data_IF_001458045697
#
_entry.id   IF_001458045697
#
_cell.length_a   1.000
_cell.length_b   1.000
_cell.length_c   1.000
_cell.angle_alpha   90.00
_cell.angle_beta   90.00
_cell.angle_gamma   90.00
#
_symmetry.space_group_name_H-M   'P 1'
#
loop_
_entity.id
_entity.type
_entity.pdbx_description
1 polymer ?
#
# COMPACT_ATOMS: atom_id res chain seq x y z
N UNK A 1 27.42 -11.12 -4.78
CA UNK A 1 26.80 -11.25 -3.78
C UNK A 1 25.87 -10.23 -3.40
N UNK A 2 24.42 -10.55 -3.63
CA UNK A 2 23.25 -8.90 -3.15
C UNK A 2 23.91 -9.03 -1.62
N UNK A 3 23.56 -8.06 -0.79
CA UNK A 3 23.33 -7.64 0.57
C UNK A 3 21.69 -7.64 0.82
N UNK A 4 21.20 -7.92 -0.27
CA UNK A 4 19.73 -8.31 -0.25
C UNK A 4 18.96 -9.44 0.06
N UNK A 5 17.89 -9.55 0.85
CA UNK A 5 17.11 -10.48 1.69
C UNK A 5 15.78 -11.08 0.55
N UNK A 6 15.44 -11.77 0.14
CA UNK A 6 14.27 -11.34 -1.39
C UNK A 6 13.20 -12.31 -0.56
N UNK A 7 11.72 -11.86 -0.22
CA UNK A 7 10.78 -12.81 0.26
C UNK A 7 10.70 -14.15 -0.74
N UNK A 8 10.46 -14.79 -0.07
CA UNK A 8 10.02 -16.63 -0.93
C UNK A 8 10.97 -16.94 -1.67
N UNK A 9 12.50 -16.54 -2.06
CA UNK A 9 13.14 -16.69 -2.76
C UNK A 9 14.14 -17.74 -2.53
N UNK A 10 14.74 -18.39 -3.02
CA UNK A 10 15.87 -19.52 -3.03
C UNK A 10 17.41 -18.71 -3.65
N UNK A 11 17.86 -18.28 -2.61
CA UNK A 11 19.44 -17.38 -2.93
C UNK A 11 20.45 -18.12 -3.63
N UNK A 12 20.18 -19.33 -3.69
CA UNK A 12 21.21 -19.84 -4.42
C UNK A 12 21.00 -20.26 -5.47
N UNK A 13 20.07 -19.88 -5.91
CA UNK A 13 19.24 -20.25 -7.52
C UNK A 13 18.82 -19.06 -7.98
N UNK A 14 19.02 -18.02 -7.23
CA UNK A 14 18.17 -16.47 -7.53
C UNK A 14 19.08 -15.96 -9.05
N UNK A 15 18.87 -15.97 -10.06
CA UNK A 15 19.15 -14.88 -11.12
C UNK A 15 18.55 -13.44 -11.23
N UNK A 16 19.23 -12.61 -10.71
CA UNK A 16 18.91 -11.22 -10.77
C UNK A 16 18.40 -10.88 -11.87
N UNK A 17 17.62 -9.73 -12.04
CA UNK A 17 17.06 -9.14 -13.14
C UNK A 17 16.67 -7.51 -12.35
N UNK A 18 17.88 -7.17 -12.74
CA UNK A 18 17.98 -5.70 -12.29
C UNK A 18 17.56 -4.51 -13.45
N UNK A 19 16.12 -4.11 -12.91
CA UNK A 19 15.83 -3.36 -13.67
C UNK A 19 16.21 -1.87 -13.39
N UNK A 20 16.38 -0.98 -14.42
CA UNK A 20 16.75 0.42 -14.41
C UNK A 20 15.59 1.90 -14.84
N UNK A 21 14.76 1.36 -15.84
CA UNK A 21 13.81 1.80 -15.95
C UNK A 21 12.48 1.78 -16.32
N UNK A 22 11.18 2.60 -16.45
CA UNK A 22 10.34 2.08 -16.57
C UNK A 22 9.31 3.47 -17.59
N UNK A 23 8.91 2.46 -18.70
CA UNK A 23 8.02 3.97 -19.62
C UNK A 23 6.79 2.99 -19.93
N UNK A 24 5.64 3.52 -19.82
CA UNK A 24 4.46 2.73 -20.36
C UNK A 24 4.16 1.93 -19.31
N UNK A 25 4.19 0.64 -20.35
CA UNK A 25 3.99 -0.52 -19.38
C UNK A 25 5.36 -1.04 -19.74
N UNK A 26 6.31 -0.94 -20.14
CA UNK A 26 7.75 -1.53 -20.08
C UNK A 26 8.25 -1.70 -18.76
N UNK A 27 9.31 -2.08 -18.72
CA UNK A 27 10.64 -1.71 -18.12
C UNK A 27 11.80 -2.32 -18.58
N UNK A 28 12.67 -2.06 -18.23
CA UNK A 28 14.40 -2.24 -19.14
C UNK A 28 15.18 -2.13 -17.59
N UNK A 29 15.56 -3.84 -18.15
CA UNK A 29 17.00 -4.16 -17.27
C UNK A 29 18.30 -3.26 -17.81
N UNK A 30 19.30 -3.53 -17.22
CA UNK A 30 20.59 -2.86 -17.30
C UNK A 30 21.60 -3.25 -18.66
N UNK A 31 20.96 -4.21 -18.90
CA UNK A 31 21.79 -4.53 -20.31
C UNK A 31 20.64 -4.34 -21.53
N UNK A 32 19.80 -3.63 -21.51
CA UNK A 32 18.65 -3.18 -22.48
C UNK A 32 17.90 -3.70 -22.55
N UNK A 33 17.31 -4.83 -22.08
CA UNK A 33 16.06 -6.00 -22.61
C UNK A 33 14.81 -5.18 -22.35
N UNK A 34 13.82 -5.25 -23.18
CA UNK A 34 12.37 -5.20 -22.72
C UNK A 34 12.12 -5.96 -22.06
N UNK A 35 10.73 -5.43 -21.20
CA UNK A 35 9.57 -6.40 -20.42
C UNK A 35 8.45 -6.04 -20.68
N UNK A 36 7.51 -6.47 -21.14
CA UNK A 36 6.23 -6.31 -20.87
C UNK A 36 5.90 -6.23 -19.07
N UNK A 37 5.63 -5.03 -18.69
CA UNK A 37 5.21 -5.19 -17.25
C UNK A 37 3.74 -5.99 -16.48
N UNK A 38 3.24 -7.18 -16.27
CA UNK A 38 2.21 -7.50 -16.68
C UNK A 38 1.37 -7.44 -15.23
N UNK A 39 2.36 -7.21 -13.79
CA UNK A 39 1.60 -6.86 -13.04
C UNK A 39 2.18 -5.44 -12.30
N UNK A 40 1.76 -4.38 -13.39
CA UNK A 40 1.50 -3.23 -12.95
C UNK A 40 2.79 -3.06 -11.39
N UNK A 41 4.28 -3.35 -11.39
CA UNK A 41 4.57 -3.24 -10.20
C UNK A 41 4.55 -3.49 -9.03
N UNK A 42 3.84 -4.66 -8.99
CA UNK A 42 3.16 -5.37 -8.12
C UNK A 42 1.73 -4.57 -7.25
N UNK A 43 1.12 -4.00 -8.33
CA UNK A 43 0.10 -3.50 -8.66
C UNK A 43 0.11 -1.75 -8.01
N UNK A 44 1.39 -1.48 -8.02
CA UNK A 44 1.71 0.01 -7.56
C UNK A 44 1.79 0.81 -8.74
N UNK A 45 1.62 0.47 -9.97
CA UNK A 45 2.26 1.56 -10.98
C UNK A 45 0.83 0.92 -12.20
N UNK A 46 -0.52 0.92 -11.95
CA UNK A 46 -1.88 0.82 -12.58
C UNK A 46 -1.98 1.64 -13.64
N UNK A 47 -1.22 2.94 -13.60
CA UNK A 47 -1.48 3.99 -14.49
C UNK A 47 0.25 4.21 -15.92
N UNK A 48 0.81 2.94 -15.16
CA UNK A 48 2.05 3.03 -15.97
C UNK A 48 3.44 3.88 -15.21
N UNK A 49 4.40 3.60 -16.13
CA UNK A 49 5.68 4.51 -15.61
C UNK A 49 5.88 5.71 -16.32
N UNK A 50 6.61 6.57 -16.04
CA UNK A 50 6.56 7.96 -16.38
C UNK A 50 5.52 8.72 -16.77
N UNK A 51 4.11 8.17 -16.07
CA UNK A 51 3.21 9.81 -15.76
C UNK A 51 3.47 11.15 -15.57
N UNK A 52 3.45 11.85 -16.45
CA UNK A 52 3.84 13.25 -16.26
C UNK A 52 3.10 13.91 -15.21
N UNK A 53 1.12 13.72 -15.66
CA UNK A 53 0.86 14.33 -14.32
C UNK A 53 0.76 14.00 -12.64
N UNK A 54 1.11 12.84 -12.36
CA UNK A 54 1.59 12.23 -11.12
C UNK A 54 3.11 13.11 -10.63
N UNK A 55 3.77 12.74 -11.97
CA UNK A 55 5.07 12.95 -11.28
C UNK A 55 5.36 14.62 -10.54
N UNK A 56 4.39 15.52 -11.87
CA UNK A 56 4.22 16.77 -11.43
C UNK A 56 3.35 17.16 -9.82
N UNK A 57 2.37 16.72 -9.75
CA UNK A 57 2.19 16.74 -8.36
C UNK A 57 2.61 16.47 -7.22
N UNK A 58 3.20 15.15 -7.16
CA UNK A 58 4.09 14.53 -6.59
C UNK A 58 5.28 16.09 -6.11
N UNK A 59 6.10 15.84 -6.95
CA UNK A 59 7.45 16.90 -7.09
C UNK A 59 6.50 18.36 -6.25
N UNK A 60 5.54 18.62 -6.99
CA UNK A 60 5.09 19.85 -6.56
C UNK A 60 4.35 19.78 -4.97
N UNK A 61 3.85 18.97 -4.72
CA UNK A 61 3.49 18.29 -2.67
C UNK A 61 4.73 18.23 -2.50
N UNK A 62 5.93 17.82 -2.73
CA UNK A 62 7.11 17.40 -2.24
C UNK A 62 8.36 18.79 -2.10
N UNK A 63 7.90 20.24 -2.95
CA UNK A 63 8.10 21.41 -2.09
C UNK A 63 7.63 22.09 -1.41
N UNK A 64 5.78 21.81 -1.39
CA UNK A 64 4.76 22.71 -0.14
C UNK A 64 5.27 21.85 0.84
N UNK A 65 4.92 20.62 0.93
CA UNK A 65 5.32 20.07 2.06
C UNK A 65 5.68 18.48 2.04
N UNK A 66 6.59 18.20 2.65
CA UNK A 66 7.52 16.79 1.75
C UNK A 66 6.85 15.91 3.00
N UNK A 67 6.93 15.98 4.23
CA UNK A 67 5.93 15.22 5.18
C UNK A 67 5.60 15.93 6.17
N UNK A 68 4.40 15.36 6.92
CA UNK A 68 3.62 15.78 8.03
C UNK A 68 2.89 14.47 8.73
N UNK A 69 3.03 14.21 10.52
CA UNK A 69 2.52 13.56 10.93
C UNK A 69 1.27 13.50 10.76
N UNK A 70 0.39 12.79 11.57
CA UNK A 70 -1.23 12.88 11.48
C UNK A 70 -1.75 12.78 13.11
N UNK A 71 -0.81 12.68 13.77
CA UNK A 71 -0.87 12.10 15.34
C UNK A 71 -1.01 13.60 16.28
N UNK A 72 -2.34 13.66 17.19
CA UNK A 72 -2.57 14.69 18.37
C UNK A 72 -3.38 15.81 17.63
N UNK A 73 -4.04 15.22 16.36
CA UNK A 73 -4.74 16.38 15.71
C UNK A 73 -4.40 16.99 14.24
N UNK A 74 -3.06 16.84 14.38
CA UNK A 74 -2.39 17.00 13.34
C UNK A 74 -2.84 16.78 11.48
N UNK A 75 -2.82 17.75 11.00
CA UNK A 75 -3.31 17.25 9.44
C UNK A 75 -2.90 18.39 8.51
N UNK A 76 -3.13 17.71 7.38
CA UNK A 76 -2.29 18.70 6.15
C UNK A 76 -3.51 18.11 5.01
N UNK A 77 -3.72 19.46 4.14
CA UNK A 77 -4.68 19.70 3.35
C UNK A 77 -5.21 18.06 2.30
N UNK A 78 -3.91 17.40 1.31
CA UNK A 78 -4.02 16.44 0.63
C UNK A 78 -4.74 15.19 1.35
N UNK A 79 -4.37 15.20 2.75
CA UNK A 79 -4.90 13.87 3.39
C UNK A 79 -6.01 14.23 3.65
N UNK A 80 -6.80 15.29 3.91
CA UNK A 80 -8.15 15.72 4.28
C UNK A 80 -9.03 15.24 2.86
N UNK A 81 -8.64 15.75 1.47
CA UNK A 81 -9.25 15.52 0.14
C UNK A 81 -9.15 14.03 -0.12
N UNK A 82 -7.92 13.84 0.34
CA UNK A 82 -8.28 11.85 -0.07
C UNK A 82 -9.31 11.30 1.02
N UNK A 83 -9.05 11.65 2.00
CA UNK A 83 -10.06 11.19 3.40
C UNK A 83 -11.62 11.58 2.57
N UNK A 84 -12.02 12.86 2.01
CA UNK A 84 -12.88 13.14 1.93
C UNK A 84 -13.41 12.24 0.48
N UNK A 85 -12.67 12.54 -0.37
CA UNK A 85 -13.19 11.38 -1.51
C UNK A 85 -12.64 9.76 -1.74
N UNK A 86 -12.57 9.48 -0.65
CA UNK A 86 -12.50 8.07 -0.33
C UNK A 86 -13.87 7.74 0.41
N UNK A 87 -14.04 8.85 0.89
CA UNK A 87 -15.87 8.74 1.63
C UNK A 87 -16.73 8.78 0.59
N UNK A 88 -16.78 9.67 -0.38
CA UNK A 88 -17.72 9.85 -1.58
C UNK A 88 -17.80 8.34 -2.40
N UNK A 89 -16.91 7.57 -2.43
CA UNK A 89 -16.62 6.22 -2.90
C UNK A 89 -17.59 5.25 -2.33
N UNK A 90 -17.35 5.27 -1.11
CA UNK A 90 -17.47 3.78 -0.15
C UNK A 90 -19.01 3.98 0.02
N UNK A 91 -19.81 2.85 0.91
CA UNK A 91 -20.75 1.99 0.43
C UNK A 91 -21.43 2.26 1.84
N UNK A 92 -20.70 3.38 2.51
CA UNK A 92 -20.65 3.38 3.74
C UNK A 92 -20.93 5.40 4.34
N UNK A 93 -21.65 5.24 5.32
CA UNK A 93 -22.54 6.80 5.61
C UNK A 93 -21.68 7.35 6.18
N UNK A 94 -20.74 8.28 6.23
CA UNK A 94 -20.30 9.16 7.79
C UNK A 94 -18.95 8.31 7.93
N UNK A 95 -18.66 7.17 6.90
CA UNK A 95 -17.18 6.70 7.13
C UNK A 95 -16.06 7.47 7.83
N UNK A 96 -15.03 7.13 8.01
CA UNK A 96 -14.10 7.45 8.52
C UNK A 96 -12.78 6.74 8.23
N UNK A 97 -11.74 7.33 7.42
CA UNK A 97 -10.74 6.81 6.86
C UNK A 97 -9.40 6.26 7.64
N UNK A 98 -8.86 5.68 7.91
CA UNK A 98 -7.48 5.41 8.55
C UNK A 98 -6.33 4.74 7.79
N UNK A 99 -5.51 5.87 7.50
CA UNK A 99 -4.40 5.58 7.11
C UNK A 99 -3.13 4.42 7.23
N UNK A 100 -2.56 3.53 6.67
CA UNK A 100 -1.49 3.06 7.03
C UNK A 100 -1.16 2.81 5.85
N UNK A 101 0.98 2.59 6.14
CA UNK A 101 1.70 2.51 4.78
C UNK A 101 1.79 0.87 4.22
N UNK A 102 0.74 -0.06 4.93
CA UNK A 102 0.75 -1.28 4.09
C UNK A 102 -1.18 -1.85 4.49
N UNK A 103 -1.00 -2.83 3.54
CA UNK A 103 -2.88 -3.59 3.45
C UNK A 103 -2.36 -4.13 4.76
N UNK A 104 -0.97 -4.88 4.88
CA UNK A 104 -0.66 -6.11 6.39
C UNK A 104 -0.97 -4.95 7.29
N UNK A 105 -0.58 -3.95 7.32
CA UNK A 105 -0.73 -2.86 8.79
C UNK A 105 -2.20 -2.03 9.03
N UNK A 106 -2.88 -2.20 7.68
CA UNK A 106 -4.28 -2.03 7.92
C UNK A 106 -4.90 -3.10 8.43
N UNK A 107 -4.54 -4.26 8.09
CA UNK A 107 -5.23 -5.61 8.69
C UNK A 107 -5.31 -5.68 10.36
N UNK A 108 -3.76 -5.80 10.55
CA UNK A 108 -3.44 -5.49 12.00
C UNK A 108 -5.06 -4.53 12.78
N UNK A 109 -4.45 -3.49 12.35
CA UNK A 109 -5.52 -2.03 12.67
C UNK A 109 -6.86 -2.48 12.75
N UNK A 110 -7.54 -2.95 11.49
CA UNK A 110 -8.39 -3.15 11.37
C UNK A 110 -9.15 -4.29 12.54
N UNK A 111 -8.04 -5.39 12.85
CA UNK A 111 -8.47 -6.57 13.77
C UNK A 111 -8.39 -6.20 15.05
N UNK A 112 -7.42 -5.27 15.66
CA UNK A 112 -7.85 -4.32 16.96
C UNK A 112 -8.48 -3.23 17.23
N UNK A 113 -8.90 -2.35 16.52
CA UNK A 113 -10.39 -2.20 16.41
C UNK A 113 -11.47 -2.84 16.34
N UNK A 114 -11.77 -4.29 15.96
CA UNK A 114 -12.87 -4.89 16.09
C UNK A 114 -12.74 -5.33 17.67
N UNK A 115 -11.54 -6.09 17.99
CA UNK A 115 -11.78 -6.71 19.09
C UNK A 115 -11.79 -5.52 20.10
N UNK A 116 -11.08 -4.23 20.18
CA UNK A 116 -11.57 -3.15 20.50
C UNK A 116 -13.17 -3.24 20.76
N UNK A 117 -13.82 -2.46 20.02
CA UNK A 117 -15.28 -2.33 19.21
C UNK A 117 -15.96 -3.45 20.31
N UNK A 118 -15.79 -4.55 20.07
CA UNK A 118 -16.84 -5.84 20.83
C UNK A 118 -16.48 -5.76 22.43
N UNK A 119 -15.19 -5.52 22.71
CA UNK A 119 -15.36 -5.60 23.90
C UNK A 119 -15.98 -4.51 24.75
N UNK A 120 -15.86 -3.34 24.00
CA UNK A 120 -16.65 -2.30 24.88
C UNK A 120 -18.50 -2.39 24.71
N UNK A 121 -18.43 -2.69 23.87
CA UNK A 121 -19.91 -3.11 23.47
C UNK A 121 -20.51 -4.53 23.96
N UNK A 122 -19.58 -4.82 24.93
CA UNK A 122 -20.18 -6.12 25.89
C UNK A 122 -20.12 -7.30 24.87
N UNK A 123 -19.44 -7.93 24.08
CA UNK A 123 -19.42 -8.96 23.08
C UNK A 123 -18.00 -9.63 22.77
N UNK A 124 -17.07 -10.05 24.28
CA UNK A 124 -15.97 -9.72 24.24
C UNK A 124 -15.49 -11.46 23.60
N UNK A 125 -16.37 -12.14 23.48
CA UNK A 125 -16.53 -13.46 22.38
C UNK A 125 -16.34 -13.73 20.87
N UNK A 126 -16.43 -12.11 20.75
CA UNK A 126 -16.18 -11.71 19.19
C UNK A 126 -15.28 -12.13 18.51
N UNK A 127 -14.33 -12.82 18.83
CA UNK A 127 -12.95 -12.88 18.01
C UNK A 127 -12.81 -13.72 17.30
N UNK A 128 -13.63 -14.18 16.30
CA UNK A 128 -13.14 -15.42 15.28
C UNK A 128 -12.81 -14.27 13.96
N UNK A 129 -11.76 -14.75 13.14
CA UNK A 129 -11.94 -14.42 12.16
C UNK A 129 -12.37 -15.01 10.99
N UNK A 130 -12.92 -15.26 10.12
CA UNK A 130 -13.00 -15.70 8.81
C UNK A 130 -12.07 -15.16 7.59
N UNK A 131 -11.57 -16.18 7.24
CA UNK A 131 -10.49 -16.03 6.05
C UNK A 131 -11.04 -16.98 5.24
N UNK A 132 -10.60 -16.63 3.60
CA UNK A 132 -11.07 -17.79 2.57
C UNK A 132 -9.40 -18.17 2.34
N UNK A 133 -9.17 -19.55 2.03
CA UNK A 133 -8.41 -20.18 1.75
C UNK A 133 -7.66 -20.05 0.77
N UNK A 134 -6.28 -19.92 1.12
CA UNK A 134 -5.47 -19.51 -0.14
C UNK A 134 -4.60 -18.10 -0.22
N UNK A 135 -5.92 -17.33 0.43
CA UNK A 135 -5.70 -15.99 0.17
C UNK A 135 -4.20 -15.28 0.95
N UNK A 136 -3.81 -13.99 0.82
CA UNK A 136 -2.92 -13.21 1.01
C UNK A 136 -3.85 -12.12 2.16
N UNK A 137 -3.41 -12.15 3.37
CA UNK A 137 -4.06 -11.03 4.61
C UNK A 137 -2.81 -10.57 4.72
N UNK A 138 -2.03 -10.12 4.63
CA UNK A 138 -0.78 -9.71 5.02
C UNK A 138 0.86 -11.14 5.68
N UNK A 139 1.61 -9.57 6.57
CA UNK A 139 2.91 -10.81 6.70
C UNK A 139 3.01 -10.56 7.94
N UNK A 140 2.41 -9.29 9.00
CA UNK A 140 2.43 -8.81 9.92
C UNK A 140 2.17 -9.57 11.37
N UNK A 141 0.50 -9.70 11.28
CA UNK A 141 -0.17 -10.47 12.60
C UNK A 141 -1.18 -11.93 11.89
N UNK A 142 -0.91 -11.37 10.84
CA UNK A 142 -2.48 -12.23 9.62
C UNK A 142 -1.54 -13.40 9.70
#
# INVERSE_FOLDING_TARGET
>A
MTSIIYPTTNLKQLEQLNIVKGEGIYVYDDAGNQYLEGLAGLWCASLGYGNEELIDAITQQLKTLSYSHMFGGRTHNVVMQLADKLNEMLPVENGKVFFANSGSEANDSHMKMLRYYFNVTGEPQKKKIIALERSYHGVTLA
#
